data_IF_924346465701
#
_entry.id   IF_924346465701
#
_cell.length_a   1.000
_cell.length_b   1.000
_cell.length_c   1.000
_cell.angle_alpha   90.00
_cell.angle_beta   90.00
_cell.angle_gamma   90.00
#
_symmetry.space_group_name_H-M   'P 1'
#
loop_
_entity.id
_entity.type
_entity.pdbx_description
1 polymer ?
#
# COMPACT_ATOMS: atom_id res chain seq x y z
N UNK A 1 17.72 16.79 0.87
CA UNK A 1 16.63 16.84 -0.28
C UNK A 1 17.43 15.86 -1.12
N UNK A 2 18.29 15.79 -1.54
CA UNK A 2 18.40 14.94 -2.41
C UNK A 2 18.62 13.52 -1.70
N UNK A 3 19.35 13.15 -0.08
CA UNK A 3 19.62 11.80 0.33
C UNK A 3 17.95 11.13 0.85
N UNK A 4 16.82 11.99 0.54
CA UNK A 4 15.73 11.28 1.19
C UNK A 4 14.81 11.08 -0.23
N UNK A 5 15.21 11.55 -1.21
CA UNK A 5 14.71 10.74 -2.90
C UNK A 5 15.49 9.81 -3.73
N UNK A 6 16.48 9.70 -3.61
CA UNK A 6 17.38 8.20 -3.41
C UNK A 6 16.91 6.92 -2.01
N UNK A 7 16.27 7.26 -1.44
CA UNK A 7 15.62 6.32 -0.24
C UNK A 7 14.64 5.82 -0.57
N UNK A 8 13.58 6.72 -1.28
CA UNK A 8 12.24 7.00 -1.88
C UNK A 8 12.24 5.62 -2.88
N UNK A 9 13.02 5.89 -4.16
CA UNK A 9 13.18 5.33 -5.63
C UNK A 9 13.64 3.93 -5.11
N UNK A 10 14.47 3.76 -4.12
CA UNK A 10 15.16 2.35 -3.94
C UNK A 10 13.88 1.29 -3.07
N UNK A 11 13.44 2.19 -2.45
CA UNK A 11 12.12 1.34 -1.36
C UNK A 11 11.12 1.36 -2.40
N UNK A 12 10.79 1.49 -3.93
CA UNK A 12 9.85 1.71 -4.91
C UNK A 12 9.98 0.31 -5.65
N UNK A 13 11.77 0.42 -5.75
CA UNK A 13 12.08 -0.82 -6.57
C UNK A 13 11.77 -2.35 -5.59
N UNK A 14 11.98 -2.00 -3.94
CA UNK A 14 11.49 -3.38 -3.37
C UNK A 14 10.31 -3.85 -3.61
N UNK A 15 9.26 -2.28 -3.39
CA UNK A 15 7.75 -2.85 -3.51
C UNK A 15 7.53 -3.05 -4.99
N UNK A 16 8.05 -2.79 -5.89
CA UNK A 16 8.13 -3.20 -7.27
C UNK A 16 8.18 -5.02 -7.43
N UNK A 17 8.58 -5.20 -6.57
CA UNK A 17 8.84 -7.04 -6.64
C UNK A 17 7.94 -7.74 -4.86
N UNK A 18 7.51 -6.99 -4.69
CA UNK A 18 6.28 -7.53 -3.82
C UNK A 18 5.02 -8.01 -4.78
N UNK A 19 4.60 -9.21 -3.90
CA UNK A 19 3.29 -10.03 -5.19
C UNK A 19 3.13 -10.73 -4.16
N UNK A 20 1.55 -10.27 -3.02
CA UNK A 20 0.91 -10.80 -2.54
C UNK A 20 -0.54 -10.30 -2.90
N UNK A 21 -1.67 -11.21 -2.11
CA UNK A 21 -3.31 -10.75 -2.80
C UNK A 21 -3.31 -9.68 -1.82
N UNK A 22 -2.96 -9.94 -0.92
CA UNK A 22 -3.37 -8.64 0.06
C UNK A 22 -2.31 -7.51 0.51
N UNK A 23 -1.49 -7.39 -0.74
CA UNK A 23 -0.54 -6.11 -0.88
C UNK A 23 -1.52 -5.12 -2.39
N UNK A 24 -1.23 -4.15 -2.40
CA UNK A 24 -1.96 -3.85 -3.45
C UNK A 24 -0.67 -3.72 -4.61
N UNK A 25 -0.18 -4.21 -5.51
CA UNK A 25 0.54 -4.30 -6.33
C UNK A 25 1.47 -2.76 -7.15
N UNK A 26 2.53 -2.64 -7.00
CA UNK A 26 3.05 -1.32 -7.57
C UNK A 26 3.24 -1.79 -9.06
N UNK A 27 3.01 -1.76 -10.09
CA UNK A 27 3.25 -1.93 -11.59
C UNK A 27 4.43 -1.20 -12.15
N UNK A 28 4.85 -0.05 -11.77
CA UNK A 28 5.86 1.01 -12.41
C UNK A 28 5.64 2.25 -11.83
N UNK A 29 7.03 2.79 -11.71
CA UNK A 29 7.79 4.23 -11.07
C UNK A 29 8.15 4.98 -11.99
N UNK A 30 8.18 6.28 -12.00
CA UNK A 30 8.76 7.15 -13.00
C UNK A 30 8.55 8.51 -12.86
N UNK A 31 9.51 9.34 -12.75
CA UNK A 31 10.22 10.91 -12.47
C UNK A 31 9.94 11.74 -13.70
N UNK A 32 9.16 12.62 -13.56
CA UNK A 32 8.89 13.62 -14.37
C UNK A 32 9.64 14.88 -14.09
N UNK A 33 11.10 15.41 -15.26
CA UNK A 33 12.04 15.99 -14.37
C UNK A 33 10.97 17.40 -14.22
N UNK A 34 10.48 17.67 -15.33
CA UNK A 34 10.14 19.26 -15.54
C UNK A 34 9.06 19.29 -14.79
N UNK A 35 8.52 18.59 -13.95
CA UNK A 35 6.90 18.81 -13.05
C UNK A 35 7.82 18.69 -11.70
N UNK A 36 8.95 17.72 -11.42
CA UNK A 36 9.53 17.54 -9.78
C UNK A 36 8.77 16.72 -9.29
N UNK A 37 8.31 15.97 -10.04
CA UNK A 37 7.60 14.77 -9.54
C UNK A 37 7.30 13.66 -9.80
N UNK A 38 6.85 12.48 -8.95
CA UNK A 38 7.37 11.05 -8.97
C UNK A 38 5.76 10.24 -8.72
N UNK A 39 5.37 9.57 -9.90
CA UNK A 39 4.45 8.99 -10.34
C UNK A 39 4.76 7.18 -10.01
N UNK A 40 3.15 6.88 -9.21
CA UNK A 40 3.27 5.45 -9.36
C UNK A 40 2.30 5.22 -9.80
N UNK A 41 2.12 3.74 -10.57
CA UNK A 41 1.72 3.37 -11.76
C UNK A 41 1.18 2.04 -10.83
N UNK A 42 0.04 1.65 -9.78
CA UNK A 42 -0.52 0.78 -9.38
C UNK A 42 -1.78 0.02 -9.97
N UNK A 43 -2.25 -1.48 -9.04
CA UNK A 43 -3.36 -1.80 -9.22
C UNK A 43 -4.58 -1.12 -9.11
N UNK A 44 -5.53 -1.04 -9.62
CA UNK A 44 -6.60 -0.07 -9.50
C UNK A 44 -7.60 -1.13 -8.39
N UNK A 45 -8.23 -0.41 -7.65
CA UNK A 45 -8.83 -0.58 -6.58
C UNK A 45 -10.27 -0.39 -6.59
N UNK A 46 -11.43 -0.76 -6.54
CA UNK A 46 -12.81 -0.04 -6.63
C UNK A 46 -13.29 0.53 -5.72
N UNK A 47 -12.73 0.51 -4.53
CA UNK A 47 -12.67 1.11 -3.11
C UNK A 47 -12.07 1.40 -2.01
N UNK A 48 -12.10 2.25 -1.02
CA UNK A 48 -11.38 1.81 0.11
C UNK A 48 -12.05 1.46 1.32
N UNK A 49 -11.36 0.94 2.66
CA UNK A 49 -11.96 0.38 3.90
C UNK A 49 -12.58 1.34 4.41
N UNK A 50 -11.76 2.55 4.12
CA UNK A 50 -13.09 4.19 4.72
C UNK A 50 -14.16 4.06 4.01
N UNK A 51 -13.90 4.43 2.71
CA UNK A 51 -15.66 4.50 2.30
C UNK A 51 -16.49 3.67 2.78
N UNK A 52 -16.43 2.09 2.85
CA UNK A 52 -17.27 0.82 3.44
C UNK A 52 -17.51 1.62 4.81
N UNK A 53 -16.81 1.97 5.73
CA UNK A 53 -16.88 2.61 7.41
C UNK A 53 -18.19 3.78 6.86
N UNK A 54 -17.84 4.25 6.28
CA UNK A 54 -18.82 5.79 6.31
C UNK A 54 -19.40 5.77 5.59
N UNK A 55 -20.08 4.77 4.76
CA UNK A 55 -21.17 4.17 4.08
C UNK A 55 -22.37 3.25 5.52
N UNK A 56 -21.73 3.21 6.99
CA UNK A 56 -21.88 2.51 7.55
C UNK A 56 -23.01 3.85 8.60
N UNK A 57 -23.68 3.37 9.50
CA UNK A 57 -24.53 4.39 10.23
C UNK A 57 -24.07 4.20 11.40
N UNK A 58 -22.75 3.72 11.79
CA UNK A 58 -22.00 4.44 13.43
C UNK A 58 -20.62 4.44 12.80
N UNK A 59 -20.33 4.10 11.49
CA UNK A 59 -18.99 4.11 10.86
C UNK A 59 -18.20 2.80 11.22
N UNK A 60 -18.78 1.94 11.48
CA UNK A 60 -18.20 0.65 12.14
C UNK A 60 -18.27 -0.80 11.32
N UNK A 61 -17.56 -1.68 11.10
CA UNK A 61 -18.34 -2.74 10.60
C UNK A 61 -18.58 -3.79 11.71
N UNK A 62 -19.34 -4.92 11.36
CA UNK A 62 -19.82 -5.82 11.88
C UNK A 62 -18.49 -6.81 12.23
N UNK A 63 -18.24 -7.29 13.10
CA UNK A 63 -17.72 -7.88 13.84
C UNK A 63 -16.65 -8.83 13.06
N UNK A 64 -17.50 -10.09 12.26
CA UNK A 64 -16.79 -10.38 11.21
C UNK A 64 -16.55 -10.34 10.37
N UNK A 65 -17.12 -8.69 9.64
CA UNK A 65 -16.42 -8.38 8.81
C UNK A 65 -14.77 -7.32 9.12
N UNK A 66 -14.75 -6.95 9.87
CA UNK A 66 -13.75 -6.52 11.07
C UNK A 66 -12.43 -7.40 10.83
N UNK A 67 -13.12 -8.57 11.40
CA UNK A 67 -12.17 -9.66 11.61
C UNK A 67 -11.50 -10.27 10.50
N UNK A 68 -12.29 -10.45 9.48
CA UNK A 68 -11.97 -10.74 7.73
C UNK A 68 -11.20 -9.49 7.27
N UNK A 69 -11.56 -8.49 7.55
CA UNK A 69 -10.28 -7.44 6.87
C UNK A 69 -9.19 -7.78 7.82
N UNK A 70 -8.95 -7.56 8.82
CA UNK A 70 -8.00 -7.74 10.38
C UNK A 70 -7.15 -8.88 9.51
N UNK A 71 -7.85 -9.93 9.34
CA UNK A 71 -6.76 -10.87 8.95
C UNK A 71 -6.02 -10.97 7.53
N UNK A 72 -6.91 -10.18 6.47
CA UNK A 72 -5.94 -10.05 4.99
C UNK A 72 -4.99 -8.89 5.99
N UNK A 73 -4.72 -7.64 6.25
CA UNK A 73 -4.28 -6.83 6.75
C UNK A 73 -2.79 -7.29 7.36
N UNK A 74 -3.43 -8.14 8.51
CA UNK A 74 -2.45 -8.68 9.11
C UNK A 74 -1.34 -10.04 8.45
N UNK A 75 -1.70 -10.80 7.22
CA UNK A 75 -1.07 -11.64 6.28
C UNK A 75 -0.20 -10.47 5.27
N UNK A 76 -1.10 -9.24 5.16
CA UNK A 76 -0.09 -8.56 4.02
C UNK A 76 0.89 -8.00 4.59
N UNK A 77 0.56 -7.76 5.66
CA UNK A 77 1.82 -6.98 6.45
C UNK A 77 2.90 -8.10 6.81
N UNK A 78 2.54 -9.21 7.29
CA UNK A 78 3.42 -10.27 7.55
C UNK A 78 4.36 -10.63 6.45
N UNK A 79 3.68 -10.38 5.28
CA UNK A 79 4.70 -10.58 4.28
C UNK A 79 5.67 -9.96 3.97
N UNK A 80 5.24 -8.51 3.86
CA UNK A 80 5.74 -7.03 3.68
C UNK A 80 6.98 -7.13 4.26
N UNK A 81 6.80 -7.47 5.89
CA UNK A 81 7.67 -7.33 6.79
C UNK A 81 9.19 -9.09 6.56
N UNK A 82 8.65 -9.92 6.13
CA UNK A 82 9.43 -10.64 5.48
C UNK A 82 10.21 -10.34 3.86
N UNK A 83 9.90 -9.53 3.29
CA UNK A 83 10.45 -9.01 2.02
C UNK A 83 11.24 -8.06 1.90
N UNK A 84 11.63 -7.42 3.42
CA UNK A 84 12.56 -6.18 3.77
C UNK A 84 11.82 -4.88 3.48
N UNK A 85 10.41 -4.98 3.58
CA UNK A 85 9.82 -3.26 3.74
C UNK A 85 10.00 -2.94 5.41
N UNK A 86 11.09 -2.95 5.92
CA UNK A 86 11.36 -2.27 7.30
C UNK A 86 11.16 -0.69 7.62
N UNK A 87 10.88 -0.17 6.54
CA UNK A 87 10.45 1.47 6.55
C UNK A 87 9.38 2.12 6.78
N UNK A 88 8.21 0.93 7.20
CA UNK A 88 6.87 1.34 6.58
C UNK A 88 6.44 1.40 9.09
N UNK A 89 7.47 0.80 10.04
CA UNK A 89 7.19 0.78 11.06
C UNK A 89 7.81 2.01 11.81
#
# INVERSE_FOLDING_TARGET
LVKFQANVEQELRILRRVRHRNVIALRDFFRIEEKEKLYMVMEYCIGSLQQLLDGSREKKLPEFQAQYFFRQLADGLSYLHAHGTSLLC
#
